data_IF_343978924476
#
_entry.id   IF_343978924476
#
_cell.length_a   1.000
_cell.length_b   1.000
_cell.length_c   1.000
_cell.angle_alpha   90.00
_cell.angle_beta   90.00
_cell.angle_gamma   90.00
#
_symmetry.space_group_name_H-M   'P 1'
#
loop_
_entity.id
_entity.type
_entity.pdbx_description
1 polymer ?
#
# COMPACT_ATOMS: atom_id res chain seq x y z
N UNK A 1 -3.73 -17.76 -10.54
CA UNK A 1 -3.46 -18.04 -11.89
C UNK A 1 -3.40 -16.33 -12.47
N UNK A 2 -4.48 -16.56 -13.18
CA UNK A 2 -4.56 -15.04 -14.22
C UNK A 2 -3.93 -13.87 -13.47
N UNK A 3 -3.58 -13.49 -12.46
CA UNK A 3 -2.94 -11.92 -11.59
C UNK A 3 -1.90 -12.93 -11.76
N UNK A 4 -1.01 -13.53 -11.88
CA UNK A 4 0.34 -14.03 -11.52
C UNK A 4 1.08 -14.23 -13.33
N UNK A 5 0.23 -14.55 -14.40
CA UNK A 5 0.78 -14.21 -15.53
C UNK A 5 0.57 -12.82 -15.89
N UNK A 6 -0.35 -11.97 -15.64
CA UNK A 6 -0.43 -10.49 -15.71
C UNK A 6 1.21 -9.82 -15.40
N UNK A 7 1.76 -10.37 -14.66
CA UNK A 7 3.26 -10.13 -14.48
C UNK A 7 4.28 -10.56 -15.16
N UNK A 8 4.10 -11.48 -15.83
CA UNK A 8 4.85 -12.26 -16.77
C UNK A 8 4.46 -10.86 -18.10
N UNK A 9 3.59 -11.09 -19.12
CA UNK A 9 2.96 -10.73 -19.95
C UNK A 9 2.96 -8.96 -19.83
N UNK A 10 3.33 -8.30 -19.06
CA UNK A 10 3.52 -6.64 -18.97
C UNK A 10 2.53 -6.06 -19.13
N UNK A 11 0.72 -6.95 -18.96
CA UNK A 11 -0.30 -6.51 -19.01
C UNK A 11 -0.58 -5.83 -17.81
N UNK A 12 -1.35 -4.45 -17.89
CA UNK A 12 -1.71 -3.62 -16.46
C UNK A 12 -3.05 -3.38 -16.94
N UNK A 13 -4.17 -3.99 -16.49
CA UNK A 13 -5.68 -3.76 -16.71
C UNK A 13 -6.21 -2.54 -16.23
N UNK A 14 -5.64 -2.28 -14.84
CA UNK A 14 -5.73 -1.24 -14.34
C UNK A 14 -4.75 -0.17 -14.44
N UNK A 15 -5.65 1.15 -14.94
CA UNK A 15 -4.87 2.77 -15.19
C UNK A 15 -5.37 3.59 -14.31
N UNK A 16 -4.11 4.50 -13.90
CA UNK A 16 -4.97 5.66 -12.83
C UNK A 16 -4.99 6.42 -14.47
N UNK A 17 -6.01 7.24 -13.74
CA UNK A 17 -6.90 8.35 -15.13
C UNK A 17 -6.04 9.66 -14.71
N UNK A 18 -5.07 9.85 -13.54
CA UNK A 18 -4.87 10.74 -13.28
C UNK A 18 -3.32 11.22 -13.77
N UNK A 19 -2.63 10.17 -13.97
CA UNK A 19 -1.33 10.05 -14.54
C UNK A 19 -0.83 8.99 -15.19
N UNK A 20 -1.95 8.15 -15.96
CA UNK A 20 -1.69 6.87 -16.94
C UNK A 20 -0.92 5.88 -16.27
N UNK A 21 -0.76 5.91 -15.12
CA UNK A 21 0.28 4.70 -14.32
C UNK A 21 -0.78 3.26 -14.27
N UNK A 22 0.13 1.92 -15.03
CA UNK A 22 -0.59 0.87 -14.99
C UNK A 22 -0.40 -0.18 -13.71
N UNK A 23 -0.93 -0.65 -13.50
CA UNK A 23 -1.02 -1.57 -12.26
C UNK A 23 -1.58 -2.97 -12.93
N UNK A 24 -1.01 -3.99 -12.44
CA UNK A 24 -1.44 -5.75 -12.27
C UNK A 24 -2.92 -5.81 -11.36
N UNK A 25 -2.92 -4.99 -10.10
CA UNK A 25 -3.78 -5.24 -9.17
C UNK A 25 -4.95 -3.95 -9.10
N UNK A 26 -5.93 -4.11 -8.92
CA UNK A 26 -6.95 -3.11 -8.64
C UNK A 26 -6.46 -2.19 -7.26
N UNK A 27 -6.64 -2.93 -6.60
CA UNK A 27 -5.68 -2.61 -4.90
C UNK A 27 -4.42 -1.74 -4.71
N UNK A 28 -3.70 -1.76 -5.31
CA UNK A 28 -2.39 -1.09 -6.16
C UNK A 28 -2.90 0.08 -6.71
N UNK A 29 -3.89 0.17 -7.50
CA UNK A 29 -4.24 1.29 -8.16
C UNK A 29 -5.05 2.04 -7.01
N UNK A 30 -5.98 1.47 -6.68
CA UNK A 30 -6.60 2.17 -5.13
C UNK A 30 -5.75 3.21 -4.26
N UNK A 31 -4.53 1.97 -3.92
CA UNK A 31 -3.67 2.80 -3.24
C UNK A 31 -2.63 4.29 -3.51
N UNK A 32 -2.46 3.59 -4.69
CA UNK A 32 -1.73 4.58 -5.57
C UNK A 32 -2.06 6.05 -5.68
N UNK A 33 -3.68 5.97 -5.67
CA UNK A 33 -4.93 7.31 -6.11
C UNK A 33 -4.52 7.78 -4.49
N UNK A 34 -4.51 7.26 -3.24
CA UNK A 34 -4.29 8.04 -2.20
C UNK A 34 -2.94 8.72 -2.18
N UNK A 35 -1.70 8.53 -3.00
CA UNK A 35 -0.49 9.75 -3.20
C UNK A 35 -1.10 10.36 -3.73
N UNK A 36 -2.24 10.80 -5.18
CA UNK A 36 -2.83 11.88 -5.62
C UNK A 36 -3.58 12.86 -4.83
N UNK A 37 -3.97 11.99 -3.92
CA UNK A 37 -5.06 13.01 -2.95
C UNK A 37 -4.38 13.27 -1.68
N UNK A 38 -2.90 12.90 -1.50
CA UNK A 38 -2.26 12.59 -0.24
C UNK A 38 -3.07 12.25 1.06
N UNK A 39 -3.53 11.62 1.05
CA UNK A 39 -4.71 11.00 1.83
C UNK A 39 -3.27 9.98 2.48
N UNK A 40 -3.40 9.87 3.84
CA UNK A 40 -2.66 8.78 4.54
C UNK A 40 -3.57 8.37 5.63
N UNK A 41 -4.48 7.05 5.30
CA UNK A 41 -5.45 6.63 5.98
C UNK A 41 -4.73 5.64 7.13
N UNK A 42 -3.18 5.49 7.17
CA UNK A 42 -2.87 4.66 8.58
C UNK A 42 -1.88 5.80 9.31
N UNK A 43 -2.28 5.97 10.32
CA UNK A 43 -1.66 6.92 11.56
C UNK A 43 -1.24 6.23 12.13
N UNK A 44 0.09 6.68 12.93
CA UNK A 44 0.77 5.85 14.18
C UNK A 44 0.28 6.15 15.28
N UNK A 45 -0.07 5.77 16.52
CA UNK A 45 -1.02 6.55 17.22
C UNK A 45 0.37 6.66 18.17
N UNK A 46 1.62 6.31 18.16
CA UNK A 46 2.90 6.61 19.00
C UNK A 46 3.52 7.89 18.80
N UNK A 47 3.54 7.99 17.58
CA UNK A 47 3.92 9.90 16.86
C UNK A 47 3.54 10.37 15.96
N UNK A 48 2.46 9.83 15.49
CA UNK A 48 1.23 10.91 14.60
C UNK A 48 1.92 10.45 13.25
N UNK A 49 2.74 9.81 12.86
CA UNK A 49 2.97 9.66 11.63
C UNK A 49 2.41 8.60 10.74
N UNK A 50 1.42 9.23 9.66
CA UNK A 50 0.39 8.83 8.36
C UNK A 50 1.61 8.00 7.46
N UNK A 51 0.62 7.07 7.08
CA UNK A 51 1.22 6.10 6.02
C UNK A 51 -0.05 5.98 4.92
N UNK A 52 0.52 6.12 3.75
CA UNK A 52 -0.59 5.34 2.37
C UNK A 52 -0.65 3.58 2.67
N UNK A 53 -0.07 2.57 3.61
CA UNK A 53 -0.16 1.39 3.26
C UNK A 53 -0.15 0.67 4.59
N UNK A 54 -1.13 0.14 5.16
CA UNK A 54 -0.50 -0.63 6.20
C UNK A 54 0.38 -1.11 6.86
N UNK A 55 1.21 -1.94 5.73
CA UNK A 55 2.89 -2.61 5.57
C UNK A 55 3.82 -1.66 6.16
N UNK A 56 3.41 -0.25 6.01
CA UNK A 56 4.84 1.01 6.11
C UNK A 56 4.15 1.04 7.25
N UNK A 57 2.50 1.07 8.00
CA UNK A 57 2.66 1.82 9.25
C UNK A 57 3.41 0.57 9.90
N UNK A 58 3.06 -0.78 10.01
CA UNK A 58 3.78 -1.72 10.52
C UNK A 58 4.62 -1.58 11.00
N UNK A 59 5.51 -1.97 9.72
CA UNK A 59 7.11 -1.50 9.79
C UNK A 59 8.03 -0.79 10.51
N UNK A 60 7.23 0.46 10.88
CA UNK A 60 7.33 2.13 11.01
C UNK A 60 7.21 1.73 12.75
N UNK A 61 6.23 0.97 13.11
CA UNK A 61 5.82 0.97 14.17
C UNK A 61 6.46 0.03 15.22
N UNK A 62 7.53 -1.05 14.40
CA UNK A 62 8.63 -1.62 15.50
C UNK A 62 10.07 -0.77 15.28
N UNK A 63 10.28 0.15 14.72
CA UNK A 63 10.87 1.01 14.88
C UNK A 63 10.98 2.27 16.60
N UNK A 64 10.02 2.14 16.63
CA UNK A 64 9.10 2.17 18.07
C UNK A 64 9.50 1.23 19.11
N UNK A 65 9.27 0.41 19.10
CA UNK A 65 9.46 -0.92 20.27
C UNK A 65 10.66 -1.72 19.97
N UNK A 66 11.62 -1.38 18.90
CA UNK A 66 12.48 -2.29 19.00
C UNK A 66 12.25 -3.80 18.79
N UNK A 67 10.79 -4.07 19.22
CA UNK A 67 10.28 -5.73 18.72
C UNK A 67 9.53 -5.63 17.24
N UNK A 68 9.43 -6.74 16.38
CA UNK A 68 8.68 -6.96 15.41
C UNK A 68 7.39 -7.51 15.71
N UNK A 69 6.47 -7.05 14.70
CA UNK A 69 5.10 -6.99 15.05
C UNK A 69 4.66 -7.87 15.18
N UNK A 70 3.97 -8.36 16.40
CA UNK A 70 3.32 -9.48 16.37
C UNK A 70 1.58 -9.25 15.95
N UNK A 71 1.44 -9.89 14.54
CA UNK A 71 0.21 -9.66 14.46
C UNK A 71 -0.78 -10.01 14.82
N UNK A 72 -1.13 -9.52 15.94
CA UNK A 72 -3.05 -9.98 16.53
C UNK A 72 -3.74 -9.78 15.27
N UNK A 73 -4.21 -10.71 15.05
CA UNK A 73 -5.38 -10.88 13.88
C UNK A 73 -6.43 -10.49 14.24
N UNK A 74 -7.40 -10.23 13.31
CA UNK A 74 -9.18 -10.71 13.58
C UNK A 74 -9.06 -10.78 11.93
#
# INVERSE_FOLDING_TARGET
FIQHQLLHSGVKPYSCADCGKGFTRSSSLTQHRLTHAGEKPFTCPDCGKSFSQNSYLAQHRCSHTGEQPTVEGR
#
